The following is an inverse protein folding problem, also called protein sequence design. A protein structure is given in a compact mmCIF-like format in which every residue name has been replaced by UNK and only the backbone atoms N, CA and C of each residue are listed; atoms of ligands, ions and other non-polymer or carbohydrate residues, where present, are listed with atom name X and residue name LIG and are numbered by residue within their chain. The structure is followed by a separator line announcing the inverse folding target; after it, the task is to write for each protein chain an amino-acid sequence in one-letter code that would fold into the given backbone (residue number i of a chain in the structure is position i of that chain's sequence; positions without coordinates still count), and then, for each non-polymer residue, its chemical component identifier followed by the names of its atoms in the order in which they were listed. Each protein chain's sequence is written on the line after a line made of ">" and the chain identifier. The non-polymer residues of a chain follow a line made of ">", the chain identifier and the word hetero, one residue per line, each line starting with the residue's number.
data_IF_736056211621
#
_entry.id   IF_736056211621
#
_cell.length_a   1.000
_cell.length_b   1.000
_cell.length_c   1.000
_cell.angle_alpha   90.00
_cell.angle_beta   90.00
_cell.angle_gamma   90.00
#
_symmetry.space_group_name_H-M   'P 1'
#
loop_
_entity.id
_entity.type
_entity.pdbx_description
1 polymer ?
#
# COMPACT_ATOMS: atom_id res chain seq x y z
N UNK A 1 53.89 -11.20 29.99
CA UNK A 1 54.53 -10.18 30.53
C UNK A 1 53.73 -8.94 30.23
N UNK A 2 53.44 -8.28 31.23
CA UNK A 2 52.34 -7.36 31.03
C UNK A 2 52.32 -5.75 31.38
N UNK A 3 51.78 -4.80 30.98
CA UNK A 3 51.91 -2.95 31.22
C UNK A 3 50.40 -2.63 30.50
N UNK A 4 49.61 -2.13 31.59
CA UNK A 4 49.78 -0.87 32.36
C UNK A 4 50.00 0.61 31.50
N UNK A 5 49.04 0.94 30.83
CA UNK A 5 48.76 2.35 31.57
C UNK A 5 47.59 2.87 31.87
N UNK A 6 47.20 3.61 32.22
CA UNK A 6 45.71 4.66 32.77
C UNK A 6 46.23 6.17 32.60
N UNK A 7 45.21 6.85 32.35
CA UNK A 7 45.33 8.19 32.64
C UNK A 7 43.78 8.53 32.18
N UNK A 8 42.23 8.83 32.81
CA UNK A 8 42.64 10.02 33.81
C UNK A 8 42.58 11.22 33.50
N UNK A 9 41.43 11.49 32.89
CA UNK A 9 41.15 13.18 33.47
C UNK A 9 39.58 13.31 33.22
N UNK A 10 39.10 14.17 34.22
CA UNK A 10 38.31 14.58 35.04
C UNK A 10 37.70 15.64 34.56
N UNK A 11 36.50 16.53 34.89
CA UNK A 11 35.91 17.72 35.56
C UNK A 11 35.65 18.46 34.39
N UNK A 12 34.26 18.89 34.30
CA UNK A 12 33.92 19.88 34.76
C UNK A 12 32.38 20.50 33.71
N UNK A 13 31.29 20.83 33.91
CA UNK A 13 30.19 21.67 33.53
C UNK A 13 28.57 21.58 33.50
N UNK A 14 28.13 22.48 34.24
CA UNK A 14 26.79 22.18 34.63
C UNK A 14 25.70 22.42 34.01
N UNK A 15 24.35 21.85 33.74
CA UNK A 15 23.65 22.07 32.94
C UNK A 15 22.83 23.80 32.81
N UNK A 16 22.43 24.18 31.50
CA UNK A 16 21.59 25.76 31.34
C UNK A 16 20.19 24.99 31.13
N UNK A 17 19.36 25.34 32.37
CA UNK A 17 18.39 25.51 32.52
C UNK A 17 17.47 26.61 31.50
N UNK A 18 16.54 25.95 31.08
CA UNK A 18 15.32 27.00 29.77
C UNK A 18 14.85 26.59 29.64
N UNK A 19 13.09 26.70 29.86
CA UNK A 19 12.71 27.78 30.56
C UNK A 19 11.03 27.80 30.33
N UNK A 20 10.21 27.33 31.70
CA UNK A 20 8.89 27.54 31.55
C UNK A 20 8.27 28.51 31.79
N UNK A 21 8.06 29.40 30.62
CA UNK A 21 6.90 30.57 31.36
C UNK A 21 5.63 30.23 31.07
N UNK A 22 4.60 30.29 31.78
CA UNK A 22 2.96 30.27 31.36
C UNK A 22 2.72 31.48 31.18
N UNK A 23 2.08 31.96 30.42
CA UNK A 23 1.18 32.93 30.12
C UNK A 23 -0.33 32.80 30.20
N UNK A 24 -0.69 33.10 31.59
CA UNK A 24 -2.81 33.09 31.57
C UNK A 24 -2.86 34.72 31.49
N UNK A 25 -4.16 34.71 30.89
CA UNK A 25 -4.79 35.81 30.84
C UNK A 25 -6.85 35.44 30.40
N UNK A 26 -7.23 35.40 31.64
CA UNK A 26 -8.71 35.57 31.70
C UNK A 26 -8.93 36.68 31.63
N UNK A 27 -10.11 37.24 30.64
CA UNK A 27 -11.03 38.31 31.23
C UNK A 27 -12.49 37.47 30.57
N UNK A 28 -13.47 37.61 31.23
CA UNK A 28 -14.74 37.25 31.52
C UNK A 28 -15.38 38.77 31.43
N UNK A 29 -16.74 38.50 30.91
CA UNK A 29 -17.83 39.82 31.16
C UNK A 29 -18.07 39.93 29.98
N UNK A 30 -19.54 39.03 29.60
CA UNK A 30 -20.84 40.00 29.86
C UNK A 30 -21.53 41.25 29.47
N UNK A 31 -22.97 40.57 28.63
CA UNK A 31 -24.01 41.16 28.77
C UNK A 31 -24.87 40.71 27.53
N UNK A 32 -26.06 40.19 27.77
CA UNK A 32 -27.29 39.57 26.99
C UNK A 32 -28.25 41.16 27.09
N UNK A 33 -29.28 41.25 26.70
CA UNK A 33 -30.32 40.28 25.60
C UNK A 33 -31.08 41.37 24.95
N UNK A 34 -31.89 40.59 23.93
CA UNK A 34 -33.25 40.95 23.57
C UNK A 34 -32.51 41.53 22.13
N UNK A 35 -33.79 41.02 20.77
CA UNK A 35 -35.18 40.83 21.18
C UNK A 35 -35.46 39.72 19.74
N UNK A 36 -35.84 38.63 19.65
CA UNK A 36 -37.02 38.06 18.95
C UNK A 36 -38.06 39.24 17.86
N UNK A 37 -39.27 38.26 16.91
CA UNK A 37 -39.40 37.34 16.52
C UNK A 37 -40.07 37.74 15.35
N UNK A 38 -40.27 37.02 13.96
CA UNK A 38 -41.68 36.99 13.60
C UNK A 38 -41.09 35.63 12.54
N UNK A 39 -41.67 34.73 12.83
CA UNK A 39 -43.31 34.08 12.14
C UNK A 39 -43.43 34.04 10.67
N UNK A 40 -43.04 32.63 10.15
CA UNK A 40 -44.53 31.99 9.77
C UNK A 40 -44.27 30.37 9.79
N UNK A 41 -44.92 29.76 10.65
CA UNK A 41 -45.23 28.84 11.11
C UNK A 41 -46.92 28.77 10.65
N UNK A 42 -47.25 27.96 9.78
CA UNK A 42 -49.16 27.72 9.81
C UNK A 42 -49.07 26.12 9.89
N UNK A 43 -48.91 25.94 11.58
CA UNK A 43 -49.70 25.10 11.99
C UNK A 43 -51.10 24.29 11.25
N UNK A 44 -51.02 23.42 11.09
CA UNK A 44 -52.28 22.68 11.14
C UNK A 44 -53.04 23.09 12.82
N UNK A 45 -54.05 22.95 12.89
CA UNK A 45 -55.20 23.58 14.07
C UNK A 45 -56.40 23.96 13.80
N UNK A 46 -57.54 23.58 13.55
CA UNK A 46 -59.15 23.54 13.44
C UNK A 46 -59.89 24.99 13.69
N UNK A 47 -61.03 24.59 13.37
CA UNK A 47 -62.29 25.69 13.66
C UNK A 47 -62.70 26.28 12.55
N UNK A 48 -64.06 26.07 12.44
CA UNK A 48 -65.52 25.82 12.53
C UNK A 48 -66.22 26.41 11.78
N UNK A 49 -67.16 25.85 11.15
CA UNK A 49 -68.64 26.15 10.82
C UNK A 49 -69.54 25.08 9.56
N UNK A 50 -70.56 23.99 10.62
CA UNK A 50 -71.73 24.05 9.77
C UNK A 50 -72.50 24.97 9.48
N UNK A 51 -73.44 25.21 8.61
CA UNK A 51 -74.69 24.01 7.53
C UNK A 51 -74.40 24.03 6.22
N UNK A 52 -74.27 23.43 5.61
CA UNK A 52 -75.95 23.62 4.97
C UNK A 52 -75.95 22.36 4.43
N UNK A 53 -76.87 21.49 4.28
CA UNK A 53 -77.95 20.48 3.73
C UNK A 53 -77.85 21.22 2.04
N UNK A 54 -77.42 21.21 0.94
CA UNK A 54 -78.10 21.60 0.05
C UNK A 54 -77.08 20.71 -0.98
N UNK A 55 -78.05 19.95 -2.45
CA UNK A 55 -77.87 19.75 -3.81
C UNK A 55 -76.62 18.91 -3.71
N UNK A 56 -76.57 17.39 -3.98
CA UNK A 56 -76.72 16.51 -5.03
C UNK A 56 -76.00 17.87 -6.21
N UNK A 57 -74.58 17.30 -6.61
CA UNK A 57 -74.39 17.06 -7.78
C UNK A 57 -73.45 16.25 -8.19
N UNK A 58 -73.35 15.82 -9.60
CA UNK A 58 -72.93 14.61 -10.23
C UNK A 58 -71.86 15.07 -10.63
N UNK A 59 -70.59 14.67 -9.65
CA UNK A 59 -69.21 14.87 -10.01
C UNK A 59 -68.56 13.70 -10.54
N UNK A 60 -68.91 13.53 -11.83
CA UNK A 60 -67.91 12.25 -12.34
C UNK A 60 -66.32 12.34 -11.86
N UNK A 61 -65.94 11.86 -10.85
CA UNK A 61 -64.63 11.50 -11.19
C UNK A 61 -64.16 10.53 -12.24
N UNK A 62 -63.81 10.86 -12.91
CA UNK A 62 -62.86 10.33 -14.16
C UNK A 62 -61.42 10.20 -13.62
N UNK A 63 -61.12 8.98 -12.72
CA UNK A 63 -59.73 8.54 -12.50
C UNK A 63 -59.57 8.42 -13.93
N UNK A 64 -58.44 9.04 -14.61
CA UNK A 64 -57.04 9.04 -15.15
C UNK A 64 -56.63 7.84 -15.31
N UNK A 65 -56.80 6.55 -15.49
CA UNK A 65 -56.28 5.24 -15.14
C UNK A 65 -55.03 5.60 -16.27
N UNK A 66 -53.77 5.85 -15.62
CA UNK A 66 -52.76 6.29 -16.62
C UNK A 66 -52.28 4.74 -17.06
N UNK A 67 -51.91 5.17 -18.39
CA UNK A 67 -51.91 3.93 -19.07
C UNK A 67 -50.95 2.96 -18.55
N UNK A 68 -50.54 1.99 -18.13
CA UNK A 68 -49.08 1.23 -17.73
C UNK A 68 -48.54 1.57 -19.27
N UNK A 69 -46.94 2.06 -19.17
CA UNK A 69 -46.09 2.05 -20.16
C UNK A 69 -45.59 0.47 -20.67
N UNK A 70 -45.74 0.37 -21.94
CA UNK A 70 -45.67 -0.55 -22.82
C UNK A 70 -44.29 -1.13 -21.96
N UNK A 71 -44.38 -2.67 -21.94
CA UNK A 71 -42.63 -3.29 -21.93
C UNK A 71 -42.28 -4.09 -22.96
N UNK A 72 -40.71 -4.11 -22.40
CA UNK A 72 -40.41 -5.01 -23.28
C UNK A 72 -40.47 -6.15 -24.07
N UNK A 73 -39.82 -6.59 -25.41
CA UNK A 73 -40.12 -7.64 -25.78
C UNK A 73 -39.57 -8.96 -25.63
N UNK A 74 -39.96 -10.40 -25.96
CA UNK A 74 -38.95 -11.41 -25.89
C UNK A 74 -37.68 -10.95 -27.23
N UNK A 75 -38.00 -10.42 -27.98
CA UNK A 75 -37.37 -10.33 -29.24
C UNK A 75 -35.82 -9.27 -28.75
N UNK A 76 -36.39 -8.12 -28.39
CA UNK A 76 -35.77 -6.79 -28.07
C UNK A 76 -34.90 -7.18 -26.27
N UNK A 77 -34.74 -7.98 -25.98
CA UNK A 77 -33.91 -8.56 -24.71
C UNK A 77 -32.89 -9.62 -25.58
N UNK A 78 -33.48 -10.59 -26.44
CA UNK A 78 -32.57 -11.15 -26.98
C UNK A 78 -31.52 -10.58 -28.13
N UNK A 79 -31.81 -9.13 -28.36
CA UNK A 79 -31.15 -8.59 -29.38
C UNK A 79 -30.28 -8.13 -28.80
N UNK A 80 -30.67 -7.44 -27.51
CA UNK A 80 -29.94 -6.69 -26.42
C UNK A 80 -28.38 -7.60 -25.54
N UNK A 81 -29.33 -8.65 -25.27
CA UNK A 81 -27.98 -9.73 -24.90
C UNK A 81 -27.22 -10.14 -26.09
N UNK A 82 -27.18 -10.41 -27.18
CA UNK A 82 -26.39 -10.34 -28.28
C UNK A 82 -25.31 -9.48 -28.35
N UNK A 83 -25.97 -8.38 -28.58
CA UNK A 83 -24.84 -6.85 -28.76
C UNK A 83 -24.19 -6.74 -27.58
N UNK A 84 -24.84 -6.40 -26.72
CA UNK A 84 -23.75 -6.99 -24.99
C UNK A 84 -22.54 -7.66 -24.96
N UNK A 85 -23.03 -9.24 -25.18
CA UNK A 85 -21.64 -10.37 -25.55
C UNK A 85 -21.06 -9.42 -26.96
N UNK A 86 -21.42 -9.06 -28.02
CA UNK A 86 -20.54 -8.85 -28.75
C UNK A 86 -19.70 -7.77 -28.59
N UNK A 87 -20.31 -6.75 -28.13
CA UNK A 87 -19.41 -5.49 -27.37
C UNK A 87 -18.38 -6.14 -26.33
N UNK A 88 -18.71 -6.90 -25.04
CA UNK A 88 -18.06 -8.19 -24.04
C UNK A 88 -16.32 -8.23 -24.83
N UNK A 89 -16.83 -9.25 -25.85
CA UNK A 89 -15.46 -9.58 -27.11
C UNK A 89 -14.56 -8.67 -27.15
N UNK A 90 -15.15 -7.58 -27.20
CA UNK A 90 -13.90 -6.51 -27.75
C UNK A 90 -13.42 -5.60 -26.31
N UNK A 91 -14.39 -5.65 -25.38
CA UNK A 91 -13.77 -5.08 -24.27
C UNK A 91 -12.70 -6.01 -23.72
N UNK A 92 -13.18 -7.15 -23.23
CA UNK A 92 -12.82 -7.86 -22.32
C UNK A 92 -10.67 -7.92 -22.38
N UNK A 93 -10.52 -8.13 -23.52
CA UNK A 93 -9.38 -8.22 -23.77
C UNK A 93 -8.53 -6.81 -24.16
N UNK A 94 -8.70 -5.85 -23.47
CA UNK A 94 -8.51 -4.46 -23.58
C UNK A 94 -8.18 -4.13 -21.89
N UNK A 95 -8.57 -4.99 -21.18
CA UNK A 95 -8.53 -4.77 -19.75
C UNK A 95 -6.50 -4.92 -19.60
N UNK A 96 -6.65 -3.97 -18.33
CA UNK A 96 -4.88 -4.41 -18.05
C UNK A 96 -4.74 -5.59 -17.46
N UNK A 97 -3.78 -6.63 -18.29
CA UNK A 97 -3.58 -7.84 -17.40
C UNK A 97 -3.13 -7.88 -15.76
N UNK A 98 -3.53 -8.21 -14.83
CA UNK A 98 -2.92 -8.79 -13.40
C UNK A 98 -1.99 -8.83 -13.27
N UNK A 99 -1.37 -9.89 -14.17
CA UNK A 99 -0.16 -10.18 -13.89
C UNK A 99 0.92 -9.59 -14.36
N UNK A 100 1.00 -8.29 -14.92
CA UNK A 100 1.62 -7.79 -14.81
C UNK A 100 1.53 -6.44 -13.46
N UNK A 101 0.50 -6.29 -13.16
CA UNK A 101 0.51 -5.63 -11.79
C UNK A 101 0.76 -6.17 -10.73
N UNK A 102 0.96 -7.74 -10.70
CA UNK A 102 1.54 -8.85 -9.79
C UNK A 102 2.81 -9.15 -9.77
N UNK A 103 3.80 -8.96 -11.00
CA UNK A 103 4.85 -8.65 -11.65
C UNK A 103 5.72 -7.67 -10.89
N UNK A 104 5.27 -6.28 -11.29
CA UNK A 104 5.62 -5.48 -10.89
C UNK A 104 5.62 -4.83 -9.22
N UNK A 105 4.37 -5.63 -8.85
CA UNK A 105 3.99 -5.49 -6.69
C UNK A 105 5.00 -6.28 -6.21
N UNK A 106 5.98 -7.74 -6.90
CA UNK A 106 6.75 -8.74 -6.45
C UNK A 106 8.41 -7.90 -6.77
N UNK A 107 8.12 -7.57 -7.66
CA UNK A 107 9.72 -6.51 -7.78
C UNK A 107 9.70 -5.60 -6.94
N UNK A 108 8.70 -4.41 -6.54
CA UNK A 108 8.77 -3.96 -5.59
C UNK A 108 8.83 -4.16 -4.05
N UNK A 109 8.21 -5.37 -3.61
CA UNK A 109 8.22 -6.01 -2.56
C UNK A 109 9.63 -6.85 -2.03
N UNK A 110 10.44 -7.22 -3.13
CA UNK A 110 11.85 -7.86 -2.74
C UNK A 110 12.79 -6.67 -2.57
N UNK A 111 12.96 -5.49 -3.31
CA UNK A 111 13.59 -4.23 -3.11
C UNK A 111 12.95 -3.39 -2.01
N UNK A 112 11.50 -3.89 -1.54
CA UNK A 112 11.54 -2.92 -0.12
C UNK A 112 12.72 -4.36 0.80
N UNK A 113 12.40 -5.91 0.70
CA UNK A 113 13.14 -6.44 1.23
C UNK A 113 14.81 -6.28 1.56
N UNK A 114 15.18 -5.57 -0.01
CA UNK A 114 16.43 -5.82 0.23
C UNK A 114 16.61 -4.50 1.25
N UNK A 115 16.11 -3.52 1.18
CA UNK A 115 16.13 -2.02 1.77
C UNK A 115 16.22 -2.09 2.66
N UNK A 116 14.92 -2.91 3.63
CA UNK A 116 14.67 -3.18 4.79
C UNK A 116 15.73 -3.89 5.35
N UNK A 117 16.62 -4.95 4.90
CA UNK A 117 17.41 -5.53 5.34
C UNK A 117 18.95 -4.92 5.27
N UNK A 118 19.20 -4.37 4.53
CA UNK A 118 19.74 -2.87 4.40
C UNK A 118 20.26 -1.81 6.00
N UNK A 119 18.90 -1.22 5.97
CA UNK A 119 18.33 -0.43 6.75
C UNK A 119 18.57 -1.01 8.24
N UNK A 120 18.20 -2.32 8.34
CA UNK A 120 18.10 -3.18 9.69
C UNK A 120 19.92 -3.54 10.09
N UNK A 121 20.31 -4.06 9.11
CA UNK A 121 22.08 -4.46 9.38
C UNK A 121 22.84 -2.89 9.85
N UNK A 122 22.46 -1.87 8.78
CA UNK A 122 22.73 -0.77 9.83
C UNK A 122 22.76 -0.25 11.06
N UNK A 123 21.10 -0.15 11.20
CA UNK A 123 20.63 0.15 12.42
C UNK A 123 20.97 -0.85 13.55
N UNK A 124 21.17 -1.98 13.66
CA UNK A 124 21.74 -2.75 14.44
C UNK A 124 22.86 -3.35 14.78
N UNK A 125 23.78 -2.50 13.87
CA UNK A 125 25.15 -3.12 13.52
C UNK A 125 25.48 -4.95 13.61
N UNK A 126 24.45 -5.49 12.68
CA UNK A 126 24.41 -6.83 12.76
C UNK A 126 24.83 -7.54 11.79
N UNK A 127 24.69 -8.44 10.89
CA UNK A 127 25.09 -9.08 9.74
C UNK A 127 23.99 -9.44 9.84
N UNK A 128 23.31 -9.21 8.36
CA UNK A 128 22.03 -10.41 8.05
C UNK A 128 22.45 -11.04 6.57
N UNK A 129 21.79 -12.40 6.56
CA UNK A 129 22.40 -12.53 5.48
C UNK A 129 20.79 -13.16 4.98
N UNK A 130 20.59 -13.13 3.75
CA UNK A 130 19.65 -13.44 2.63
C UNK A 130 19.57 -14.43 1.86
N UNK A 131 19.01 -15.71 1.59
CA UNK A 131 19.08 -16.22 0.77
C UNK A 131 17.38 -16.19 -0.03
N UNK A 132 18.07 -16.50 -1.22
CA UNK A 132 17.36 -16.29 -2.30
C UNK A 132 16.92 -17.78 -2.94
N UNK A 133 16.30 -18.51 -2.88
CA UNK A 133 16.08 -19.53 -4.23
C UNK A 133 15.31 -19.35 -5.07
N UNK A 134 16.41 -19.78 -6.26
CA UNK A 134 15.83 -19.81 -7.13
C UNK A 134 14.67 -20.32 -7.84
N UNK A 135 14.99 -21.60 -7.59
CA UNK A 135 14.05 -22.41 -8.38
C UNK A 135 12.50 -23.00 -7.53
N UNK A 136 12.29 -21.98 -6.44
CA UNK A 136 11.05 -22.22 -5.49
C UNK A 136 10.55 -21.18 -5.17
N UNK A 137 11.44 -20.14 -5.69
CA UNK A 137 10.68 -18.48 -5.24
C UNK A 137 11.23 -17.99 -3.58
N UNK A 138 12.32 -19.12 -2.81
CA UNK A 138 11.91 -19.02 -1.35
C UNK A 138 13.01 -17.76 -0.90
N UNK A 139 12.55 -17.08 -0.04
CA UNK A 139 13.30 -16.18 0.50
C UNK A 139 13.49 -16.22 2.36
N UNK A 140 14.44 -16.86 2.45
CA UNK A 140 15.16 -16.75 4.10
C UNK A 140 15.96 -16.14 4.09
N UNK A 141 16.01 -15.33 5.48
CA UNK A 141 16.72 -14.58 6.15
C UNK A 141 17.11 -14.73 7.53
N UNK A 142 18.56 -14.54 7.90
CA UNK A 142 19.27 -14.88 8.75
C UNK A 142 20.03 -13.98 9.53
N UNK A 143 20.30 -13.71 11.26
CA UNK A 143 21.42 -12.96 11.04
C UNK A 143 22.11 -13.39 12.56
N UNK A 144 23.31 -13.18 12.01
CA UNK A 144 24.88 -13.18 12.94
C UNK A 144 24.77 -12.53 13.89
N UNK A 145 24.21 -13.14 15.18
CA UNK A 145 24.58 -12.26 16.42
C UNK A 145 25.56 -13.59 17.40
N UNK A 146 26.46 -13.22 18.38
CA UNK A 146 27.99 -13.41 18.87
C UNK A 146 28.15 -14.88 18.59
N UNK A 147 28.10 -14.99 17.20
CA UNK A 147 28.85 -16.23 16.47
C UNK A 147 27.99 -17.35 16.04
N UNK A 148 26.72 -16.85 16.18
CA UNK A 148 25.22 -18.03 16.14
C UNK A 148 24.73 -16.91 15.18
N UNK A 149 24.39 -17.82 14.42
CA UNK A 149 23.23 -18.12 13.11
C UNK A 149 21.85 -18.29 13.49
N UNK A 150 21.26 -16.99 13.49
CA UNK A 150 19.61 -17.21 13.81
C UNK A 150 18.76 -16.57 13.13
N UNK A 151 17.54 -17.60 12.54
CA UNK A 151 16.85 -17.14 11.82
C UNK A 151 15.29 -15.73 12.08
N UNK A 152 15.33 -15.27 11.11
CA UNK A 152 14.97 -13.41 11.28
C UNK A 152 13.62 -13.86 10.80
N UNK A 153 12.53 -14.11 11.79
CA UNK A 153 11.25 -14.16 11.77
C UNK A 153 10.66 -13.10 12.18
N UNK A 154 9.92 -11.80 11.79
CA UNK A 154 9.47 -11.05 11.66
C UNK A 154 8.07 -10.39 10.68
N UNK A 155 7.24 -9.51 10.77
CA UNK A 155 6.33 -9.90 10.19
C UNK A 155 6.49 -9.25 9.08
N UNK A 156 7.33 -8.47 8.87
CA UNK A 156 7.46 -7.65 7.33
C UNK A 156 8.50 -8.68 6.62
N UNK A 157 8.82 -9.50 7.10
CA UNK A 157 9.60 -11.17 6.21
C UNK A 157 9.16 -11.77 5.93
N UNK A 158 7.45 -12.20 6.68
CA UNK A 158 6.79 -13.65 6.91
C UNK A 158 6.05 -12.88 5.29
N UNK A 159 5.95 -11.71 4.94
CA UNK A 159 4.84 -11.38 3.91
C UNK A 159 5.71 -12.22 2.45
N UNK A 160 5.12 -12.92 1.74
CA UNK A 160 5.62 -13.46 0.58
C UNK A 160 5.93 -12.49 -0.34
N UNK A 161 7.12 -11.93 -0.70
CA UNK A 161 7.40 -10.99 -1.53
C UNK A 161 7.02 -11.60 -3.26
N UNK A 162 6.84 -12.90 -3.54
CA UNK A 162 6.98 -13.23 -4.90
C UNK A 162 5.50 -14.20 -5.07
N UNK A 163 4.44 -13.47 -5.83
CA UNK A 163 3.25 -14.32 -6.36
C UNK A 163 3.51 -15.60 -7.20
N UNK A 164 2.41 -16.63 -7.18
CA UNK A 164 2.79 -17.99 -7.34
C UNK A 164 3.18 -17.80 -9.18
N UNK A 165 2.71 -16.98 -9.87
CA UNK A 165 3.36 -17.02 -11.17
C UNK A 165 4.37 -16.11 -11.76
N UNK A 166 5.22 -16.31 -10.63
CA UNK A 166 6.18 -15.04 -10.79
C UNK A 166 7.72 -15.77 -10.13
N UNK A 167 8.37 -15.91 -11.40
CA UNK A 167 9.97 -16.92 -10.99
C UNK A 167 11.08 -16.02 -10.79
N UNK A 168 12.08 -16.61 -10.62
CA UNK A 168 13.22 -15.79 -10.30
C UNK A 168 14.15 -15.82 -11.71
N UNK A 169 14.61 -15.44 -12.63
CA UNK A 169 15.47 -15.68 -13.65
C UNK A 169 16.67 -16.28 -13.80
N UNK A 170 17.14 -15.08 -13.10
CA UNK A 170 18.50 -14.87 -12.94
C UNK A 170 18.73 -13.95 -11.13
N UNK A 171 20.04 -13.94 -10.70
CA UNK A 171 20.60 -13.16 -9.70
C UNK A 171 21.95 -13.01 -10.25
N UNK A 172 22.11 -11.65 -10.19
CA UNK A 172 23.57 -11.29 -10.42
C UNK A 172 24.62 -10.64 -9.71
N UNK A 173 25.38 -11.34 -9.64
CA UNK A 173 26.24 -10.47 -8.85
C UNK A 173 28.21 -10.55 -8.75
N UNK A 174 28.67 -9.72 -8.54
CA UNK A 174 29.94 -9.25 -9.27
C UNK A 174 30.77 -10.43 -8.92
N UNK A 175 30.82 -10.89 -7.29
CA UNK A 175 31.85 -11.97 -7.28
C UNK A 175 31.56 -13.35 -7.53
N UNK A 176 30.73 -13.94 -7.54
CA UNK A 176 29.37 -14.78 -7.89
C UNK A 176 29.11 -14.72 -9.43
N UNK A 177 29.49 -14.02 -10.31
CA UNK A 177 28.75 -14.05 -11.56
C UNK A 177 26.87 -14.39 -11.56
N UNK A 178 26.72 -14.53 -12.70
CA UNK A 178 24.92 -14.98 -12.88
C UNK A 178 24.69 -16.42 -12.23
N UNK A 179 23.88 -16.32 -11.15
CA UNK A 179 23.24 -18.00 -10.65
C UNK A 179 21.82 -17.71 -11.52
N UNK A 180 21.77 -18.63 -11.67
CA UNK A 180 20.04 -19.19 -12.86
C UNK A 180 19.61 -20.77 -11.91
N UNK A 181 20.34 -21.31 -11.03
CA UNK A 181 19.88 -21.85 -10.22
C UNK A 181 20.41 -22.38 -9.10
N UNK A 182 19.62 -22.96 -7.40
CA UNK A 182 19.88 -23.32 -6.44
C UNK A 182 19.65 -22.32 -5.71
N UNK A 183 20.11 -21.19 -4.68
CA UNK A 183 20.70 -20.23 -4.25
C UNK A 183 21.43 -19.51 -4.09
N UNK A 184 20.86 -18.28 -4.07
CA UNK A 184 21.88 -16.94 -4.41
C UNK A 184 21.70 -16.24 -2.91
N UNK A 185 23.11 -16.36 -2.18
CA UNK A 185 23.51 -15.74 -0.72
C UNK A 185 23.87 -13.80 -1.04
N UNK A 186 22.75 -13.25 -0.44
CA UNK A 186 23.60 -12.26 -0.38
C UNK A 186 23.87 -11.60 1.40
N UNK A 187 24.95 -10.67 1.67
CA UNK A 187 25.18 -10.53 2.61
C UNK A 187 25.13 -8.83 2.99
N UNK A 188 24.71 -8.58 3.91
CA UNK A 188 24.35 -7.04 4.66
C UNK A 188 24.80 -6.68 5.91
N UNK A 189 26.07 -6.22 5.75
CA UNK A 189 27.14 -5.84 7.21
C UNK A 189 26.48 -4.59 8.00
N UNK A 190 27.26 -4.08 8.49
CA UNK A 190 26.99 -2.74 9.57
C UNK A 190 27.03 -1.25 8.47
N UNK A 191 27.32 -2.07 7.02
CA UNK A 191 27.33 -0.58 6.15
C UNK A 191 26.43 -0.69 5.36
N UNK A 192 25.42 -1.58 5.45
CA UNK A 192 23.99 -2.20 4.40
C UNK A 192 24.79 -3.26 3.47
N UNK A 193 24.21 -3.12 2.42
CA UNK A 193 24.49 -4.13 1.55
C UNK A 193 25.90 -4.05 0.98
N UNK A 194 26.31 -5.92 0.86
CA UNK A 194 27.87 -5.80 1.02
C UNK A 194 28.61 -5.59 -0.53
N UNK A 195 27.54 -5.55 -1.61
CA UNK A 195 28.12 -5.50 -2.87
C UNK A 195 26.71 -5.18 -3.82
N UNK A 196 26.96 -5.16 -5.21
CA UNK A 196 25.79 -4.75 -6.24
C UNK A 196 25.18 -6.04 -6.42
N UNK A 197 23.78 -5.88 -6.24
CA UNK A 197 23.20 -7.19 -6.34
C UNK A 197 21.90 -6.71 -7.74
N UNK A 198 22.06 -7.64 -8.57
CA UNK A 198 21.06 -7.01 -9.75
C UNK A 198 19.77 -8.65 -9.64
N UNK A 199 18.85 -8.57 -9.51
CA UNK A 199 17.70 -9.64 -9.85
C UNK A 199 16.87 -9.64 -10.97
N UNK A 200 16.86 -10.45 -11.93
CA UNK A 200 15.44 -10.77 -12.62
C UNK A 200 14.62 -11.40 -12.38
N UNK A 201 13.32 -10.74 -12.32
CA UNK A 201 12.16 -11.44 -12.08
C UNK A 201 10.83 -11.69 -13.47
N UNK A 202 10.79 -13.09 -13.72
CA UNK A 202 10.21 -13.15 -15.30
C UNK A 202 8.22 -13.79 -14.13
N UNK A 203 7.25 -13.12 -15.05
CA UNK A 203 6.26 -13.74 -15.29
C UNK A 203 5.39 -13.70 -16.33
N UNK A 204 4.20 -14.16 -16.24
CA UNK A 204 3.59 -14.34 -17.83
C UNK A 204 3.79 -13.61 -18.92
N UNK A 205 3.63 -14.57 -20.03
CA UNK A 205 3.95 -14.05 -21.15
C UNK A 205 5.74 -13.20 -21.43
N UNK A 206 6.34 -13.65 -20.51
CA UNK A 206 7.83 -13.42 -20.58
C UNK A 206 8.06 -12.14 -20.02
N UNK A 207 6.99 -11.63 -19.49
CA UNK A 207 7.36 -10.54 -19.08
C UNK A 207 8.24 -10.10 -17.72
N UNK A 208 9.44 -8.99 -18.07
CA UNK A 208 10.83 -9.12 -16.87
C UNK A 208 10.42 -7.93 -16.47
N UNK A 209 11.16 -7.74 -14.91
CA UNK A 209 11.28 -6.45 -14.11
C UNK A 209 12.85 -7.46 -13.40
N UNK A 210 13.45 -6.07 -13.17
CA UNK A 210 14.90 -5.95 -13.27
C UNK A 210 14.48 -5.02 -11.99
N UNK A 211 15.82 -5.83 -10.70
CA UNK A 211 15.49 -5.04 -9.32
C UNK A 211 17.24 -4.85 -9.20
N UNK A 212 18.07 -3.98 -8.91
CA UNK A 212 18.90 -3.27 -8.81
C UNK A 212 19.38 -2.60 -7.65
N UNK A 213 20.22 -3.09 -6.16
CA UNK A 213 20.57 -2.68 -5.08
C UNK A 213 22.07 -2.31 -4.65
N UNK A 214 22.09 -1.55 -4.68
CA UNK A 214 23.41 -0.64 -4.81
C UNK A 214 24.07 -0.38 -3.26
N UNK A 215 25.66 -1.06 -3.00
CA UNK A 215 25.58 -1.30 -2.09
C UNK A 215 26.05 0.36 -0.89
N UNK A 216 26.92 1.43 -1.74
CA UNK A 216 27.11 2.44 -1.46
C UNK A 216 26.03 3.62 -0.76
N UNK A 217 24.96 3.60 -1.64
CA UNK A 217 23.77 4.48 -1.43
C UNK A 217 22.94 3.50 -0.93
N UNK A 218 22.74 2.61 -0.50
CA UNK A 218 21.52 1.69 0.22
C UNK A 218 20.44 1.98 -0.77
N UNK A 219 20.35 2.37 -2.15
CA UNK A 219 19.26 2.26 -2.74
C UNK A 219 18.82 1.45 -3.68
N UNK A 220 17.79 0.67 -3.97
CA UNK A 220 17.42 -0.28 -4.45
C UNK A 220 16.22 0.19 -5.95
N UNK A 221 16.73 0.14 -7.04
CA UNK A 221 16.19 0.71 -7.82
C UNK A 221 15.04 -0.56 -8.32
N UNK A 222 14.08 -0.45 -9.35
CA UNK A 222 13.34 -1.38 -10.04
C UNK A 222 12.94 -0.86 -11.43
N UNK A 223 13.31 -1.78 -12.58
CA UNK A 223 12.97 -1.43 -14.24
C UNK A 223 12.19 -2.15 -14.60
N UNK A 224 11.15 -1.89 -15.75
CA UNK A 224 11.08 -3.06 -16.17
C UNK A 224 11.56 -3.46 -17.20
N UNK A 225 11.65 -4.98 -17.94
CA UNK A 225 12.37 -5.49 -18.97
C UNK A 225 13.61 -6.03 -17.74
N UNK A 226 14.58 -6.78 -19.10
CA UNK A 226 15.82 -7.41 -18.11
C UNK A 226 16.94 -6.29 -18.99
N UNK A 227 17.50 -5.91 -17.86
CA UNK A 227 18.52 -5.05 -17.59
C UNK A 227 19.58 -5.57 -17.41
N UNK A 228 20.58 -6.14 -17.98
CA UNK A 228 22.11 -5.97 -18.01
C UNK A 228 23.16 -5.15 -17.51
N UNK A 229 23.22 -4.88 -16.24
CA UNK A 229 23.30 -3.90 -15.24
C UNK A 229 25.00 -4.69 -14.92
N UNK A 230 25.59 -4.01 -16.00
CA UNK A 230 27.34 -4.21 -15.68
C UNK A 230 27.87 -2.93 -14.70
N UNK A 231 28.56 -3.60 -13.59
CA UNK A 231 29.19 -2.18 -12.46
C UNK A 231 30.52 -1.56 -12.83
#
# INVERSE_FOLDING_TARGET
>A
MPARLAAIIACGGEPARFGKHPVRSKAAGSSHPQKAPRRRSTLWGINTATPHTAAFEDGSETALFQRPPNGFTLIEMVVVIVIISMAMMLVLPRLPSTAAGELRSSARSLAATFRYLGDQAVATKTHYRMRLGIDDGSITVTRFENRKETAVTDNFLAKRSLAEDISIEDVQIPRLGTIIDGEAVIDFGSRGLAEFVTVHLKGEKGAQMTIMAFPDSGKVKVAEGYQEVRP
#
